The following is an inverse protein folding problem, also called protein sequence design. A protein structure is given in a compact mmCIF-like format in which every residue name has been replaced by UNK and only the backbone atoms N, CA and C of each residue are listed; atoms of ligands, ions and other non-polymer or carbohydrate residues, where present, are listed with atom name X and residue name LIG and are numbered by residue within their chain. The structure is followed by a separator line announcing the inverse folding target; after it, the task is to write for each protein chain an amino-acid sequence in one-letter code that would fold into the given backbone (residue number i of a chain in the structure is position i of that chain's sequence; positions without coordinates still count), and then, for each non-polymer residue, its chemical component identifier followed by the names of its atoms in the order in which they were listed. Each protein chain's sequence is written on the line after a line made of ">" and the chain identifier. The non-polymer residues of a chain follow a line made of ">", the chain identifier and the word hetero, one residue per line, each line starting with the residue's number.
data_IF_137596091710
#
_entry.id   IF_137596091710
#
_cell.length_a   1.000
_cell.length_b   1.000
_cell.length_c   1.000
_cell.angle_alpha   90.00
_cell.angle_beta   90.00
_cell.angle_gamma   90.00
#
_symmetry.space_group_name_H-M   'P 1'
#
loop_
_entity.id
_entity.type
_entity.pdbx_description
1 polymer ?
#
# COMPACT_ATOMS: atom_id res chain seq x y z
N UNK A 1 -64.73 6.31 9.69
CA UNK A 1 -64.13 6.14 9.40
C UNK A 1 -63.39 5.87 8.99
N UNK A 2 -62.60 5.84 8.35
CA UNK A 2 -61.84 5.59 8.70
C UNK A 2 -60.95 5.75 8.32
N UNK A 3 -59.84 5.76 8.31
CA UNK A 3 -59.03 6.56 7.80
C UNK A 3 -57.82 5.92 8.47
N UNK A 4 -57.13 5.89 8.76
CA UNK A 4 -56.08 5.40 9.43
C UNK A 4 -55.08 5.10 8.51
N UNK A 5 -54.79 4.53 8.04
CA UNK A 5 -54.04 4.24 7.43
C UNK A 5 -52.72 4.73 7.28
N UNK A 6 -52.38 5.61 7.25
CA UNK A 6 -51.56 5.91 6.90
C UNK A 6 -50.13 5.78 7.61
N UNK A 7 -49.84 5.71 8.35
CA UNK A 7 -48.65 5.62 8.80
C UNK A 7 -47.85 5.07 8.47
N UNK A 8 -47.72 3.98 7.86
CA UNK A 8 -46.51 3.30 7.67
C UNK A 8 -45.81 3.69 6.80
N UNK A 9 -45.63 4.70 5.81
CA UNK A 9 -45.00 5.01 5.41
C UNK A 9 -43.59 5.68 5.82
N UNK A 10 -43.61 6.24 7.15
CA UNK A 10 -42.51 6.83 7.37
C UNK A 10 -41.44 5.72 8.10
N UNK A 11 -41.22 4.72 7.90
CA UNK A 11 -40.34 4.06 8.32
C UNK A 11 -39.04 3.50 7.34
N UNK A 12 -39.73 3.56 6.28
CA UNK A 12 -39.06 3.10 4.71
C UNK A 12 -37.76 3.99 4.59
N UNK A 13 -37.61 5.17 5.33
CA UNK A 13 -36.55 5.93 5.02
C UNK A 13 -35.47 5.81 5.57
N UNK A 14 -35.57 5.39 6.82
CA UNK A 14 -34.57 5.83 7.71
C UNK A 14 -33.18 4.72 7.06
N UNK A 15 -33.52 3.41 6.95
CA UNK A 15 -32.59 2.18 6.37
C UNK A 15 -31.88 2.29 5.47
N UNK A 16 -32.26 3.10 4.63
CA UNK A 16 -31.03 3.80 3.17
C UNK A 16 -29.98 4.25 4.17
N UNK A 17 -30.06 4.77 4.97
CA UNK A 17 -29.40 5.74 5.06
C UNK A 17 -27.88 5.04 5.93
N UNK A 18 -27.93 3.84 6.33
CA UNK A 18 -27.08 3.16 6.86
C UNK A 18 -26.84 2.54 5.95
N UNK A 19 -26.99 2.15 4.91
CA UNK A 19 -26.23 1.12 3.89
C UNK A 19 -25.26 1.92 3.42
N UNK A 20 -25.40 3.31 3.39
CA UNK A 20 -24.00 4.11 2.86
C UNK A 20 -22.78 4.27 3.65
N UNK A 21 -22.62 4.09 4.88
CA UNK A 21 -21.53 4.45 5.46
C UNK A 21 -20.25 3.30 4.42
N UNK A 22 -18.79 4.60 4.57
CA UNK A 22 -18.22 3.70 4.04
C UNK A 22 -16.87 3.38 5.03
N UNK A 23 -16.35 2.42 4.67
CA UNK A 23 -15.50 1.71 5.87
C UNK A 23 -14.02 2.35 4.87
N UNK A 24 -13.18 3.11 5.87
CA UNK A 24 -11.63 3.25 5.50
C UNK A 24 -11.16 2.03 5.38
N UNK A 25 -10.10 1.60 4.10
CA UNK A 25 -9.00 0.74 4.31
C UNK A 25 -7.97 1.05 5.15
N UNK A 26 -7.83 -0.62 6.53
CA UNK A 26 -6.65 -0.03 7.35
C UNK A 26 -5.83 -0.63 6.22
N UNK A 27 -4.25 0.53 6.21
CA UNK A 27 -3.43 0.85 5.66
C UNK A 27 -2.59 -0.50 6.55
N UNK A 28 -2.51 -0.67 7.86
CA UNK A 28 -1.77 -1.40 8.78
C UNK A 28 -2.27 -2.64 8.21
N UNK A 29 -3.56 -3.14 8.06
CA UNK A 29 -3.73 -4.35 7.84
C UNK A 29 -3.76 -5.06 6.59
N UNK A 30 -3.40 -3.68 5.45
CA UNK A 30 -3.37 -4.17 4.26
C UNK A 30 -1.32 -4.73 4.47
N UNK A 31 -0.75 -4.31 5.30
CA UNK A 31 0.61 -4.41 5.36
C UNK A 31 0.70 -5.54 5.62
N UNK A 32 -0.08 -5.89 6.81
CA UNK A 32 0.03 -7.40 7.40
C UNK A 32 -0.25 -8.34 6.83
N UNK A 33 -1.53 -8.33 6.22
CA UNK A 33 -1.60 -9.33 5.52
C UNK A 33 -0.51 -9.65 4.43
N UNK A 34 0.13 -9.18 3.94
CA UNK A 34 1.57 -9.26 3.19
C UNK A 34 2.89 -10.13 4.01
N UNK A 35 2.41 -9.83 5.36
CA UNK A 35 3.51 -10.07 6.41
C UNK A 35 3.93 -11.85 6.24
N UNK A 36 5.49 -11.84 5.82
CA UNK A 36 6.06 -12.87 5.96
C UNK A 36 6.40 -13.43 4.47
N UNK A 37 5.53 -12.70 3.41
CA UNK A 37 5.07 -13.44 2.26
C UNK A 37 5.56 -12.50 1.34
N UNK A 38 5.85 -10.98 1.32
CA UNK A 38 6.15 -10.50 0.97
C UNK A 38 6.85 -8.55 1.26
N UNK A 39 7.62 -8.59 0.69
CA UNK A 39 7.92 -6.63 1.05
C UNK A 39 7.55 -5.28 0.10
N UNK A 40 7.25 -4.30 0.48
CA UNK A 40 6.26 -3.68 0.08
C UNK A 40 7.07 -2.55 -0.28
N UNK A 41 7.10 -1.88 -1.73
CA UNK A 41 7.40 -0.51 -1.71
C UNK A 41 5.94 0.03 -1.40
N UNK A 42 5.63 0.92 -0.41
CA UNK A 42 4.67 1.94 -0.35
C UNK A 42 5.29 3.07 -0.72
N UNK A 43 4.52 3.93 -1.94
CA UNK A 43 3.95 4.94 -2.49
C UNK A 43 3.16 5.75 -1.84
N UNK A 44 3.21 6.87 -1.25
CA UNK A 44 1.83 7.70 -1.19
C UNK A 44 2.83 9.11 -1.94
N UNK A 45 1.76 9.89 -2.86
CA UNK A 45 2.17 11.12 -3.54
C UNK A 45 0.86 11.43 -4.03
N UNK A 46 0.80 13.01 -4.08
CA UNK A 46 0.04 13.93 -4.90
C UNK A 46 -0.05 13.42 -5.96
N UNK A 47 -1.00 14.00 -6.62
CA UNK A 47 -1.22 14.01 -8.33
C UNK A 47 -0.31 14.94 -9.05
N UNK A 48 -0.14 15.98 -8.06
CA UNK A 48 1.38 16.61 -8.75
C UNK A 48 3.03 15.92 -8.75
N UNK A 49 2.83 14.88 -7.86
CA UNK A 49 4.55 14.36 -8.13
C UNK A 49 4.70 13.36 -8.93
N UNK A 50 4.45 14.03 -10.14
CA UNK A 50 4.30 13.03 -11.33
C UNK A 50 5.85 12.07 -11.62
N UNK A 51 6.87 13.03 -11.02
CA UNK A 51 8.37 12.29 -11.26
C UNK A 51 8.33 11.29 -10.50
N UNK A 52 7.93 11.76 -9.23
CA UNK A 52 8.09 10.39 -8.14
C UNK A 52 7.15 9.21 -8.64
N UNK A 53 5.86 9.42 -9.30
CA UNK A 53 5.05 8.30 -9.00
C UNK A 53 5.51 7.49 -10.49
N UNK A 54 6.09 8.79 -11.67
CA UNK A 54 6.44 7.93 -12.86
C UNK A 54 7.66 6.76 -12.74
N UNK A 55 8.45 7.72 -12.09
CA UNK A 55 9.93 7.04 -11.91
C UNK A 55 10.03 5.33 -10.89
N UNK A 56 8.60 5.91 -9.75
CA UNK A 56 8.36 4.61 -9.03
C UNK A 56 7.98 3.31 -9.88
N UNK A 57 6.79 3.87 -10.80
CA UNK A 57 6.24 2.95 -12.16
C UNK A 57 7.33 2.44 -12.85
N UNK A 58 8.11 3.04 -13.86
CA UNK A 58 8.83 2.81 -14.55
C UNK A 58 9.88 1.55 -13.76
N UNK A 59 10.48 1.62 -12.72
CA UNK A 59 11.33 1.13 -12.09
C UNK A 59 10.87 -0.02 -12.27
N UNK A 60 9.84 -0.38 -11.49
CA UNK A 60 8.61 -1.66 -11.12
C UNK A 60 8.47 -2.25 -12.41
N UNK A 61 8.21 -1.46 -13.37
CA UNK A 61 7.93 -1.98 -15.28
C UNK A 61 9.69 -3.24 -15.55
N UNK A 62 10.38 -1.92 -15.52
CA UNK A 62 11.64 -2.11 -15.78
C UNK A 62 12.28 -3.32 -15.00
N UNK A 63 11.96 -3.58 -13.69
CA UNK A 63 12.65 -4.81 -12.82
C UNK A 63 12.01 -5.59 -12.27
N UNK A 64 10.69 -6.63 -12.89
CA UNK A 64 9.41 -7.30 -12.88
C UNK A 64 10.81 -8.33 -11.82
N UNK A 65 11.46 -9.00 -12.76
CA UNK A 65 12.20 -10.17 -12.83
C UNK A 65 13.18 -10.12 -11.11
N UNK A 66 13.69 -8.97 -10.90
CA UNK A 66 14.67 -8.87 -9.96
C UNK A 66 13.69 -8.27 -8.43
N UNK A 67 12.65 -7.64 -9.00
CA UNK A 67 11.62 -7.14 -7.72
C UNK A 67 10.38 -8.77 -6.94
N UNK A 68 10.75 -9.97 -8.14
CA UNK A 68 10.13 -11.06 -8.01
C UNK A 68 10.23 -11.63 -7.09
N UNK A 69 12.05 -11.79 -7.59
CA UNK A 69 13.17 -12.42 -6.83
C UNK A 69 13.56 -12.37 -5.33
N UNK A 70 13.03 -10.92 -5.45
CA UNK A 70 13.20 -10.24 -4.01
C UNK A 70 11.95 -10.17 -3.26
N UNK A 71 10.70 -11.00 -3.83
CA UNK A 71 9.43 -10.79 -3.07
C UNK A 71 9.04 -9.40 -2.91
N UNK A 72 9.14 -9.11 -3.85
CA UNK A 72 9.38 -6.99 -3.63
C UNK A 72 7.97 -6.57 -4.63
N UNK A 73 6.24 -6.21 -3.70
CA UNK A 73 5.63 -5.55 -4.56
C UNK A 73 5.38 -4.05 -4.08
N UNK A 74 4.48 -3.52 -5.20
CA UNK A 74 4.21 -2.26 -4.69
C UNK A 74 2.85 -2.02 -4.55
N UNK A 75 2.60 -1.03 -3.61
CA UNK A 75 1.70 -0.51 -3.14
C UNK A 75 1.35 0.86 -3.32
N UNK A 76 0.36 1.49 -4.24
CA UNK A 76 0.13 2.78 -4.63
C UNK A 76 -0.91 3.50 -3.57
N UNK A 77 -0.61 4.47 -3.45
CA UNK A 77 -1.97 5.43 -2.74
C UNK A 77 -1.25 6.77 -3.46
N UNK A 78 -2.22 7.32 -4.01
CA UNK A 78 -1.94 8.64 -4.78
C UNK A 78 -3.23 9.24 -5.00
N UNK A 79 -3.12 10.80 -4.87
CA UNK A 79 -3.92 12.01 -4.60
C UNK A 79 -5.00 11.66 -3.67
N UNK A 80 -6.51 11.23 -4.49
CA UNK A 80 -7.29 11.19 -3.88
C UNK A 80 -7.87 9.96 -2.95
N UNK A 81 -7.05 9.11 -3.36
CA UNK A 81 -7.08 8.29 -3.23
C UNK A 81 -6.13 7.38 -1.34
N UNK A 82 -5.86 9.23 -0.72
CA UNK A 82 -5.33 8.76 0.06
C UNK A 82 -6.47 8.56 1.24
N UNK A 83 -7.59 9.99 0.78
CA UNK A 83 -8.81 9.80 1.25
C UNK A 83 -9.46 8.72 2.13
N UNK A 84 -9.31 7.02 1.80
CA UNK A 84 -9.82 6.31 1.25
C UNK A 84 -9.14 5.20 2.21
N UNK A 85 -8.22 5.56 2.68
CA UNK A 85 -7.14 5.08 4.04
C UNK A 85 -7.16 5.32 5.47
N UNK A 86 -7.53 4.53 6.13
CA UNK A 86 -7.37 4.93 7.81
C UNK A 86 -5.46 4.91 7.90
N UNK A 87 -4.48 5.87 8.08
CA UNK A 87 -3.34 5.65 7.84
C UNK A 87 -2.56 5.77 9.57
N UNK A 88 -2.07 4.52 9.55
CA UNK A 88 -0.77 4.70 10.65
C UNK A 88 -0.08 6.13 11.00
N UNK A 89 -0.01 6.53 12.36
CA UNK A 89 0.50 8.06 12.56
C UNK A 89 1.92 8.08 11.57
N UNK A 90 2.60 6.77 11.83
CA UNK A 90 3.92 6.93 10.61
C UNK A 90 3.88 7.14 9.50
N UNK A 91 2.57 7.47 8.72
CA UNK A 91 2.53 7.55 7.78
C UNK A 91 2.01 9.00 7.33
N UNK A 92 0.76 9.46 8.13
CA UNK A 92 -0.04 10.46 8.42
C UNK A 92 0.69 11.71 8.06
N UNK A 93 0.04 12.23 7.05
CA UNK A 93 0.78 13.69 6.22
C UNK A 93 2.12 13.22 5.64
N UNK A 94 2.54 12.53 5.57
CA UNK A 94 3.71 12.29 4.87
C UNK A 94 3.53 11.55 3.48
N UNK A 95 4.72 12.19 2.62
CA UNK A 95 4.93 11.44 1.03
C UNK A 95 6.14 10.92 0.76
N UNK A 96 6.06 10.41 -0.19
CA UNK A 96 7.61 9.56 -0.12
C UNK A 96 7.34 7.87 -0.60
N UNK A 97 8.52 7.48 -0.60
CA UNK A 97 8.59 6.20 -0.43
C UNK A 97 8.69 5.34 0.78
N UNK A 98 8.61 4.17 0.95
CA UNK A 98 8.90 3.17 2.04
C UNK A 98 9.31 2.31 1.56
N UNK A 99 10.13 1.53 2.44
CA UNK A 99 10.98 0.27 1.88
C UNK A 99 10.24 -0.65 3.25
N UNK A 100 9.24 -1.26 3.45
CA UNK A 100 8.28 -2.39 4.70
C UNK A 100 8.90 -3.80 4.30
N UNK A 101 9.63 -4.35 5.15
CA UNK A 101 9.55 -5.81 5.52
C UNK A 101 8.88 -6.92 5.47
N UNK A 102 9.05 -7.56 5.67
CA UNK A 102 8.32 -8.68 6.16
C UNK A 102 7.77 -8.72 7.28
N UNK A 103 8.44 -8.38 8.11
CA UNK A 103 8.06 -7.71 9.72
C UNK A 103 6.90 -6.68 9.78
N UNK A 104 6.34 -6.21 8.55
CA UNK A 104 5.34 -4.86 8.57
C UNK A 104 6.29 -3.42 9.12
N UNK A 105 7.75 -3.49 9.48
CA UNK A 105 7.84 -2.70 9.84
C UNK A 105 8.85 -2.22 8.34
N UNK A 106 8.57 -0.57 8.72
CA UNK A 106 9.91 0.23 7.89
C UNK A 106 11.03 0.06 7.90
N UNK A 107 11.62 -0.25 7.02
CA UNK A 107 13.26 -0.26 7.01
C UNK A 107 14.15 1.11 6.36
N UNK A 108 13.16 1.76 5.18
CA UNK A 108 13.92 2.94 4.77
C UNK A 108 12.92 3.63 4.13
N UNK A 109 13.33 5.08 3.80
CA UNK A 109 12.31 5.71 3.57
C UNK A 109 13.01 7.15 2.87
N UNK A 110 12.64 7.69 1.32
CA UNK A 110 12.98 8.57 0.75
C UNK A 110 11.35 9.48 0.48
N UNK A 111 12.15 11.18 0.60
CA UNK A 111 10.70 11.27 -0.62
C UNK A 111 11.03 11.62 -1.74
N UNK A 112 12.40 11.19 -2.39
CA UNK A 112 12.23 10.85 -4.04
C UNK A 112 12.79 9.70 -4.28
N UNK A 113 13.01 9.40 -5.37
CA UNK A 113 13.66 8.34 -6.24
C UNK A 113 14.59 7.61 -5.38
N UNK A 114 15.65 8.46 -4.64
CA UNK A 114 16.68 8.03 -4.12
C UNK A 114 16.73 6.69 -3.13
N UNK A 115 16.18 6.34 -2.88
CA UNK A 115 15.52 5.10 -2.28
C UNK A 115 15.98 3.86 -2.93
N UNK A 116 15.03 4.63 -3.98
CA UNK A 116 14.93 2.98 -5.65
C UNK A 116 16.70 2.65 -5.74
N UNK A 117 17.95 3.88 -5.91
CA UNK A 117 19.12 3.52 -6.07
C UNK A 117 19.65 2.37 -5.40
N UNK A 118 19.39 2.57 -4.03
CA UNK A 118 19.36 1.55 -3.22
C UNK A 118 19.31 0.50 -2.79
N UNK A 119 17.97 0.11 -3.19
CA UNK A 119 16.82 -0.78 -2.85
C UNK A 119 17.35 -2.19 -2.64
N UNK A 120 18.11 -2.83 -3.79
CA UNK A 120 18.25 -3.93 -3.35
C UNK A 120 19.55 -4.11 -2.99
N UNK A 121 20.58 -3.56 -2.69
CA UNK A 121 21.22 -3.45 -1.79
C UNK A 121 20.71 -3.55 -0.63
N UNK A 122 19.83 -2.74 0.03
CA UNK A 122 19.51 -2.60 0.89
C UNK A 122 18.47 -3.90 1.47
N UNK A 123 17.92 -4.39 0.56
CA UNK A 123 17.45 -5.77 0.56
C UNK A 123 18.05 -7.00 0.73
N UNK A 124 19.11 -7.04 0.37
CA UNK A 124 20.12 -7.82 0.22
C UNK A 124 20.71 -8.04 1.11
N UNK A 125 21.39 -7.21 1.60
CA UNK A 125 21.99 -7.28 3.08
C UNK A 125 21.28 -7.57 4.31
N UNK A 126 19.59 -7.73 4.13
CA UNK A 126 19.09 -8.40 5.45
C UNK A 126 19.00 -9.71 5.91
N UNK A 127 18.97 -10.05 7.03
CA UNK A 127 19.32 -11.57 6.82
C UNK A 127 18.83 -12.84 6.70
N UNK A 128 16.96 -12.35 6.33
CA UNK A 128 15.95 -13.41 5.68
C UNK A 128 16.47 -13.23 4.26
N UNK A 129 17.02 -12.21 3.70
CA UNK A 129 17.19 -11.99 2.08
C UNK A 129 18.19 -12.73 1.94
N UNK A 130 19.54 -12.86 2.74
CA UNK A 130 20.75 -13.85 2.40
C UNK A 130 19.93 -15.10 2.79
N UNK A 131 19.37 -15.89 3.69
CA UNK A 131 18.76 -16.97 3.73
C UNK A 131 17.96 -17.51 2.27
N UNK A 132 17.45 -16.61 2.01
CA UNK A 132 16.50 -16.34 0.41
C UNK A 132 17.37 -16.67 -0.41
N UNK A 133 18.97 -16.35 -0.35
CA UNK A 133 19.65 -16.44 -2.11
C UNK A 133 20.49 -17.42 -1.93
N UNK A 134 20.28 -18.25 -0.41
CA UNK A 134 21.14 -19.52 -0.45
C UNK A 134 20.25 -20.64 -0.75
N UNK A 135 18.90 -20.49 -1.39
CA UNK A 135 18.01 -21.13 -1.49
C UNK A 135 17.22 -21.08 -2.81
N UNK A 136 17.69 -19.96 -3.12
CA UNK A 136 17.19 -19.55 -4.58
C UNK A 136 18.22 -19.59 -5.50
N UNK A 137 17.83 -20.40 -6.59
CA UNK A 137 18.80 -19.72 -8.08
C UNK A 137 17.83 -18.73 -8.45
N UNK A 138 18.92 -17.91 -8.91
CA UNK A 138 18.76 -16.36 -9.23
C UNK A 138 18.15 -16.60 -10.78
N UNK A 139 17.06 -16.51 -11.76
CA UNK A 139 16.60 -16.79 -12.65
C UNK A 139 16.83 -15.28 -13.77
N UNK A 140 17.43 -13.90 -12.84
CA UNK A 140 16.79 -12.96 -14.00
C UNK A 140 18.27 -12.42 -14.06
N UNK A 141 18.96 -12.58 -15.50
CA UNK A 141 19.89 -11.74 -16.01
C UNK A 141 20.07 -10.38 -15.94
#
# INVERSE_FOLDING_TARGET
>A
MRNFLELSVLLSGTALIMANTNSLLSLDKIINDFGWEKRIILLIADHEDTNLIDGVETFFAASECQNKNRNLVLHKIVGDEITKYSMPKRYEGKRGIWLIGYDGGDKAYSRDLSLLDQLYDLIDAMPVRQNEMLRQASSCD
#
